data_IF_626109177814
#
_entry.id   IF_626109177814
#
_cell.length_a   1.000
_cell.length_b   1.000
_cell.length_c   1.000
_cell.angle_alpha   90.00
_cell.angle_beta   90.00
_cell.angle_gamma   90.00
#
_symmetry.space_group_name_H-M   'P 1'
#
loop_
_entity.id
_entity.type
_entity.pdbx_description
1 polymer ?
#
# COMPACT_ATOMS: atom_id res chain seq x y z
N UNK A 1 -9.70 16.88 -8.01
CA UNK A 1 -9.59 16.68 -6.87
C UNK A 1 -7.90 16.15 -6.80
N UNK A 2 -6.93 16.80 -6.05
CA UNK A 2 -6.32 16.60 -5.96
C UNK A 2 -5.50 14.79 -5.07
N UNK A 3 -5.41 14.29 -5.60
CA UNK A 3 -5.08 12.51 -4.40
C UNK A 3 -3.81 13.11 -3.94
N UNK A 4 -3.89 12.99 -2.38
CA UNK A 4 -2.90 13.21 -1.29
C UNK A 4 -2.17 11.99 -1.30
N UNK A 5 -1.10 12.01 -1.72
CA UNK A 5 -0.09 10.63 -2.08
C UNK A 5 0.13 10.23 -0.11
N UNK A 6 0.02 11.35 0.85
CA UNK A 6 0.81 11.20 2.07
C UNK A 6 -1.09 10.07 3.31
N UNK A 7 -2.11 10.33 2.42
CA UNK A 7 -3.34 9.88 2.73
C UNK A 7 -4.34 8.73 2.04
N UNK A 8 -3.78 8.25 0.70
CA UNK A 8 -4.19 7.52 -0.32
C UNK A 8 -3.32 6.48 -0.04
N UNK A 9 -3.75 5.34 -0.57
CA UNK A 9 -3.00 3.78 -0.45
C UNK A 9 -2.47 3.64 -1.92
N UNK A 10 -1.84 4.37 -2.40
CA UNK A 10 -1.33 4.30 -3.92
C UNK A 10 0.08 3.72 -3.98
N UNK A 11 -0.09 2.68 -5.05
CA UNK A 11 1.06 2.05 -5.21
C UNK A 11 2.23 3.02 -5.63
N UNK A 12 3.41 3.09 -5.00
CA UNK A 12 4.71 3.57 -6.01
C UNK A 12 5.42 2.43 -6.87
N UNK A 13 5.31 2.50 -8.28
CA UNK A 13 6.26 2.29 -8.99
C UNK A 13 7.58 2.59 -8.89
N UNK A 14 8.09 1.23 -9.22
CA UNK A 14 9.52 1.27 -8.93
C UNK A 14 10.21 1.90 -10.23
N UNK A 15 10.82 3.09 -10.29
CA UNK A 15 11.34 3.75 -11.66
C UNK A 15 12.95 3.58 -11.58
N UNK A 16 13.66 2.90 -12.67
CA UNK A 16 15.37 2.70 -12.37
C UNK A 16 15.61 3.78 -12.70
N UNK A 17 16.55 4.20 -11.92
CA UNK A 17 17.49 5.42 -12.10
C UNK A 17 18.43 5.71 -13.72
N UNK A 18 19.13 6.23 -14.17
CA UNK A 18 19.99 6.58 -15.20
C UNK A 18 21.38 6.18 -14.28
N UNK A 19 21.59 5.45 -14.90
CA UNK A 19 23.28 4.76 -14.98
C UNK A 19 24.22 5.43 -15.23
N UNK A 20 25.15 6.12 -14.03
CA UNK A 20 25.96 6.89 -13.83
C UNK A 20 27.21 6.75 -14.80
N UNK A 21 27.84 7.91 -15.44
CA UNK A 21 28.86 7.41 -16.82
C UNK A 21 29.86 8.05 -16.25
N UNK A 22 30.61 8.11 -15.13
CA UNK A 22 31.36 8.15 -14.36
C UNK A 22 31.56 7.33 -13.33
N UNK A 23 32.40 6.40 -13.24
CA UNK A 23 33.04 5.17 -11.85
C UNK A 23 32.62 5.60 -10.06
N UNK A 24 33.05 7.04 -9.80
CA UNK A 24 32.56 7.38 -9.03
C UNK A 24 31.52 7.19 -8.53
N UNK A 25 30.16 7.68 -9.30
CA UNK A 25 28.77 7.54 -8.99
C UNK A 25 28.12 6.02 -9.27
N UNK A 26 28.55 4.93 -9.12
CA UNK A 26 27.97 3.83 -9.48
C UNK A 26 28.25 3.42 -7.80
N UNK A 27 28.62 3.15 -6.97
CA UNK A 27 28.36 3.14 -5.31
C UNK A 27 27.12 4.10 -4.80
N UNK A 28 27.05 4.99 -5.02
CA UNK A 28 25.84 6.00 -4.90
C UNK A 28 24.41 5.52 -5.84
N UNK A 29 24.99 5.25 -7.51
CA UNK A 29 23.54 4.90 -8.00
C UNK A 29 23.12 3.97 -7.16
N UNK A 30 23.99 2.55 -7.13
CA UNK A 30 23.53 1.28 -6.24
C UNK A 30 23.03 1.18 -4.91
N UNK A 31 23.56 2.19 -4.06
CA UNK A 31 22.59 2.84 -2.64
C UNK A 31 21.39 3.55 -3.47
N UNK A 32 20.84 4.65 -3.97
CA UNK A 32 20.04 5.03 -4.58
C UNK A 32 18.64 3.86 -5.06
N UNK A 33 19.69 3.21 -6.09
CA UNK A 33 18.54 2.27 -6.32
C UNK A 33 18.06 1.15 -5.42
N UNK A 34 18.71 0.59 -4.63
CA UNK A 34 18.49 -0.85 -3.49
C UNK A 34 16.90 0.36 -3.02
N UNK A 35 17.73 1.43 -2.53
CA UNK A 35 16.80 2.38 -1.40
C UNK A 35 14.90 2.48 -2.60
N UNK A 36 14.91 2.90 -3.96
CA UNK A 36 13.85 2.89 -4.61
C UNK A 36 13.10 1.49 -4.61
N UNK A 37 14.26 0.35 -5.04
CA UNK A 37 13.28 -1.04 -4.52
C UNK A 37 12.61 -0.98 -3.42
N UNK A 38 13.30 -0.40 -2.29
CA UNK A 38 12.87 -1.17 -0.85
C UNK A 38 11.57 -0.59 -0.63
N UNK A 39 11.56 0.82 -1.71
CA UNK A 39 10.00 1.90 -1.29
C UNK A 39 9.08 1.71 -2.25
N UNK A 40 9.57 0.50 -3.50
CA UNK A 40 8.25 0.20 -4.03
C UNK A 40 7.67 -0.96 -3.58
N UNK A 41 8.97 -1.96 -2.47
CA UNK A 41 8.39 -3.18 -2.48
C UNK A 41 7.21 -2.83 -1.03
N UNK A 42 7.55 -2.03 -0.18
CA UNK A 42 6.86 -1.33 1.09
C UNK A 42 5.51 -1.15 0.48
N UNK A 43 5.60 -0.26 -0.54
CA UNK A 43 4.43 0.63 -1.18
C UNK A 43 3.35 -0.92 -1.58
N UNK A 44 4.14 -1.84 -2.82
CA UNK A 44 3.47 -3.19 -3.20
C UNK A 44 2.66 -3.68 -1.81
N UNK A 45 3.75 -3.80 -0.62
CA UNK A 45 3.30 -5.08 0.57
C UNK A 45 1.98 -3.53 1.33
N UNK A 46 2.15 -2.65 1.21
CA UNK A 46 0.75 -1.75 2.13
C UNK A 46 -0.31 -1.83 1.10
N UNK A 47 -0.33 -1.44 -0.14
CA UNK A 47 -1.28 -1.48 -0.92
C UNK A 47 -2.41 -2.68 -1.43
N UNK A 48 -1.34 -3.96 -1.49
CA UNK A 48 -1.63 -5.27 -2.08
C UNK A 48 -2.74 -5.53 -1.09
N UNK A 49 -3.86 -5.89 -1.78
CA UNK A 49 -4.77 -7.02 -1.25
C UNK A 49 -4.64 -7.89 -0.03
N UNK A 50 -4.57 -8.12 1.07
CA UNK A 50 -4.42 -9.00 2.10
C UNK A 50 -5.67 -9.37 2.91
N UNK A 51 -5.76 -10.88 2.86
CA UNK A 51 -6.75 -12.01 4.01
C UNK A 51 -6.18 -11.13 5.52
N UNK A 52 -6.95 -10.84 6.17
CA UNK A 52 -6.48 -10.48 7.47
C UNK A 52 -7.75 -10.61 8.55
N UNK A 53 -6.86 -11.00 9.65
CA UNK A 53 -7.89 -11.03 10.85
C UNK A 53 -8.17 -10.17 12.03
N UNK A 54 -7.11 -9.51 11.80
CA UNK A 54 -7.33 -8.16 12.58
C UNK A 54 -6.84 -6.83 11.52
N UNK A 55 -7.14 -5.56 12.19
CA UNK A 55 -7.09 -4.41 11.04
C UNK A 55 -5.65 -3.93 11.24
N UNK A 56 -5.20 -3.41 9.82
CA UNK A 56 -3.83 -3.07 9.79
C UNK A 56 -3.75 -1.67 10.61
N UNK A 57 -2.72 -1.85 11.55
CA UNK A 57 -2.08 -0.56 12.31
C UNK A 57 -2.21 1.00 11.89
N UNK A 58 -1.55 0.83 11.02
CA UNK A 58 -2.26 2.75 9.98
C UNK A 58 -3.09 2.26 8.46
N UNK A 59 -4.42 2.32 8.42
CA UNK A 59 -5.03 1.95 7.69
C UNK A 59 -5.25 3.70 6.87
N UNK A 60 -4.27 3.54 5.45
CA UNK A 60 -4.76 4.53 4.97
C UNK A 60 -6.15 4.65 3.78
N UNK A 61 -6.40 5.92 3.24
CA UNK A 61 -7.79 5.71 2.80
C UNK A 61 -7.60 4.91 1.32
N UNK A 62 -7.79 4.25 0.67
CA UNK A 62 -8.25 3.32 -0.05
C UNK A 62 -7.27 2.17 -0.15
N UNK A 63 -7.05 1.49 0.80
CA UNK A 63 -6.93 -0.10 1.47
C UNK A 63 -7.96 -0.86 1.09
N UNK A 64 -7.18 -1.97 0.36
CA UNK A 64 -8.81 -2.58 0.36
C UNK A 64 -8.06 -4.06 1.09
N UNK A 65 -8.91 -4.97 1.96
CA UNK A 65 -8.48 -5.54 2.92
C UNK A 65 -9.87 -6.89 2.71
N UNK A 66 -9.57 -7.85 2.75
CA UNK A 66 -10.72 -9.15 3.02
C UNK A 66 -10.59 -9.82 4.09
N UNK A 67 -11.64 -8.80 5.39
CA UNK A 67 -12.00 -9.49 6.61
C UNK A 67 -12.50 -10.46 7.04
N UNK A 68 -11.68 -11.56 7.26
CA UNK A 68 -12.01 -12.79 8.12
C UNK A 68 -11.75 -12.50 9.83
N UNK A 69 -12.76 -13.72 10.23
CA UNK A 69 -12.80 -13.37 11.76
C UNK A 69 -11.64 -13.81 12.80
N UNK A 70 -11.37 -13.20 13.36
CA UNK A 70 -12.20 -12.40 14.57
C UNK A 70 -12.71 -10.76 14.36
N UNK A 71 -11.70 -10.76 12.73
CA UNK A 71 -12.11 -8.93 12.14
C UNK A 71 -13.27 -8.88 12.08
N UNK A 72 -14.13 -8.06 12.30
CA UNK A 72 -15.21 -7.59 12.00
C UNK A 72 -15.55 -6.01 11.79
N UNK A 73 -14.60 -5.48 10.80
CA UNK A 73 -14.07 -4.12 11.05
C UNK A 73 -16.38 -3.51 10.80
N UNK A 74 -17.02 -4.07 10.03
CA UNK A 74 -18.74 -3.75 10.10
C UNK A 74 -19.43 -4.16 11.41
N UNK A 75 -19.30 -4.86 12.40
CA UNK A 75 -19.85 -5.56 13.57
C UNK A 75 -21.00 -6.20 13.27
N UNK A 76 -21.36 -6.68 11.55
CA UNK A 76 -22.08 -7.11 10.84
C UNK A 76 -21.98 -8.95 11.13
N UNK A 77 -20.75 -9.68 11.32
CA UNK A 77 -20.19 -11.21 10.96
C UNK A 77 -19.84 -10.19 9.62
N UNK A 78 -19.53 -10.29 8.85
CA UNK A 78 -19.44 -9.63 7.54
C UNK A 78 -18.04 -10.46 7.25
N UNK A 79 -17.77 -11.32 6.06
CA UNK A 79 -16.85 -11.99 5.64
C UNK A 79 -16.46 -11.33 4.20
N UNK A 80 -15.53 -10.65 3.54
CA UNK A 80 -15.37 -10.34 2.60
C UNK A 80 -14.58 -8.84 2.30
N UNK A 81 -14.62 -8.29 1.82
CA UNK A 81 -13.82 -7.27 0.53
C UNK A 81 -14.50 -5.88 1.63
N UNK A 82 -13.40 -5.04 2.10
CA UNK A 82 -13.98 -4.06 3.10
C UNK A 82 -12.57 -3.03 1.88
N UNK A 83 -13.35 -1.75 2.15
CA UNK A 83 -12.27 -0.46 1.57
C UNK A 83 -12.23 0.56 2.47
N UNK A 84 -10.99 1.08 2.95
CA UNK A 84 -11.11 2.13 3.82
C UNK A 84 -11.43 3.30 3.20
N UNK A 85 -12.47 4.03 4.50
CA UNK A 85 -12.54 5.67 3.57
C UNK A 85 -11.79 6.11 4.06
N UNK A 86 -11.22 6.30 4.83
CA UNK A 86 -10.19 7.67 5.56
C UNK A 86 -10.80 7.37 7.06
N UNK A 87 -12.17 7.29 7.53
CA UNK A 87 -12.29 7.42 9.08
C UNK A 87 -13.23 5.78 9.69
N UNK A 88 -13.77 5.00 8.26
CA UNK A 88 -14.38 4.20 8.90
C UNK A 88 -13.85 2.78 7.43
N UNK A 89 -14.33 1.66 7.82
CA UNK A 89 -14.13 0.70 6.97
C UNK A 89 -15.51 0.24 6.01
N UNK A 90 -15.61 0.39 5.06
CA UNK A 90 -16.65 0.01 3.97
C UNK A 90 -16.97 -1.58 3.16
N UNK A 91 -17.90 -1.73 3.32
CA UNK A 91 -18.22 -3.27 1.96
C UNK A 91 -17.71 -2.68 0.52
N UNK A 92 -16.45 -3.04 0.07
CA UNK A 92 -16.60 -3.25 -1.67
C UNK A 92 -18.21 -3.67 -2.15
N UNK A 93 -18.74 -3.17 -2.74
CA UNK A 93 -20.17 -3.98 -4.54
C UNK A 93 -19.56 -3.40 -5.03
N UNK A 94 -19.35 -4.77 -6.08
CA UNK A 94 -19.00 -4.35 -7.46
C UNK A 94 -20.47 -4.47 -8.03
N UNK A 95 -20.46 -3.63 -9.16
CA UNK A 95 -21.79 -3.41 -9.80
C UNK A 95 -21.68 -4.11 -11.51
#
# INVERSE_FOLDING_TARGET
MATNEKTDALFTEYKRGQYPQIEEGIRRYIQDELQRIEISLQSAASTAVQVVDKPPQNPLKGHIRFAVSPWDPLSTGYSGLVVYDGNNWRKITIV
#
